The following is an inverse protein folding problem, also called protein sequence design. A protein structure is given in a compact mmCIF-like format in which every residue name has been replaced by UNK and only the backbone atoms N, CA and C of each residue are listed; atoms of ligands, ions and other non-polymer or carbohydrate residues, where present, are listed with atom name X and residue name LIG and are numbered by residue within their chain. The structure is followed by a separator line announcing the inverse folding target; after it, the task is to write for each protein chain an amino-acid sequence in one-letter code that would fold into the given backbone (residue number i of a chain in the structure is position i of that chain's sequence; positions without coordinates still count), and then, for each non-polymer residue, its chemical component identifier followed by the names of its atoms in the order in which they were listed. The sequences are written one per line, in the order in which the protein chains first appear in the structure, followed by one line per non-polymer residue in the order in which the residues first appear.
data_IF_612025650560
#
_entry.id   IF_612025650560
#
_cell.length_a   1.000
_cell.length_b   1.000
_cell.length_c   1.000
_cell.angle_alpha   90.00
_cell.angle_beta   90.00
_cell.angle_gamma   90.00
#
_symmetry.space_group_name_H-M   'P 1'
#
loop_
_entity.id
_entity.type
_entity.pdbx_description
1 polymer ?
#
# COMPACT_ATOMS: atom_id res chain seq x y z
N UNK A 1 20.19 45.46 -66.79
CA UNK A 1 18.49 44.74 -66.90
C UNK A 1 18.76 43.22 -66.89
N UNK A 2 18.08 42.75 -65.57
CA UNK A 2 17.67 43.21 -65.20
C UNK A 2 16.95 43.30 -63.79
N UNK A 3 16.33 44.33 -62.88
CA UNK A 3 15.52 44.43 -61.54
C UNK A 3 16.06 44.24 -60.30
N UNK A 4 16.84 45.11 -59.33
CA UNK A 4 16.12 44.94 -58.48
C UNK A 4 15.10 45.59 -57.89
N UNK A 5 14.94 45.43 -56.27
CA UNK A 5 13.86 45.58 -55.31
C UNK A 5 12.63 44.82 -55.31
N UNK A 6 11.77 44.63 -54.32
CA UNK A 6 11.97 44.08 -52.71
C UNK A 6 10.58 43.89 -51.83
N UNK A 7 10.90 44.04 -50.86
CA UNK A 7 9.83 44.08 -49.82
C UNK A 7 9.60 42.44 -48.44
N UNK A 8 9.97 42.69 -47.50
CA UNK A 8 10.06 41.53 -46.13
C UNK A 8 8.96 41.38 -45.58
N UNK A 9 8.77 40.17 -44.76
CA UNK A 9 7.80 39.66 -44.38
C UNK A 9 8.88 39.07 -42.97
N UNK A 10 9.44 39.00 -42.07
CA UNK A 10 8.88 38.92 -41.13
C UNK A 10 8.43 37.71 -40.37
N UNK A 11 8.54 36.80 -39.82
CA UNK A 11 9.06 35.80 -39.34
C UNK A 11 9.62 34.59 -38.93
N UNK A 12 10.96 35.25 -37.29
CA UNK A 12 11.02 34.51 -36.74
C UNK A 12 9.82 34.15 -35.49
N UNK A 13 9.90 33.01 -36.33
CA UNK A 13 9.18 31.89 -35.28
C UNK A 13 10.62 31.28 -34.35
N UNK A 14 10.91 31.60 -33.60
CA UNK A 14 11.80 31.18 -32.42
C UNK A 14 10.71 30.23 -31.50
N UNK A 15 10.72 28.84 -32.02
CA UNK A 15 10.39 28.12 -31.16
C UNK A 15 11.15 28.33 -29.84
N UNK A 16 10.61 29.19 -28.92
CA UNK A 16 10.98 29.17 -27.69
C UNK A 16 10.37 27.84 -26.59
N UNK A 17 11.00 26.56 -27.42
CA UNK A 17 10.78 25.67 -26.11
C UNK A 17 11.45 26.49 -25.28
N UNK A 18 10.61 26.57 -24.03
CA UNK A 18 10.71 27.45 -22.87
C UNK A 18 11.57 26.01 -22.22
N UNK A 19 12.95 26.18 -21.93
CA UNK A 19 13.77 25.13 -21.27
C UNK A 19 13.47 25.63 -20.13
N UNK A 20 12.11 25.07 -19.28
CA UNK A 20 12.45 25.12 -18.03
C UNK A 20 13.41 23.89 -17.29
N UNK A 21 14.77 24.25 -18.00
CA UNK A 21 16.44 23.31 -17.36
C UNK A 21 16.33 24.04 -16.00
N UNK A 22 15.40 23.33 -15.05
CA UNK A 22 15.31 23.33 -13.77
C UNK A 22 15.76 21.75 -13.25
N UNK A 23 16.33 21.17 -11.88
CA UNK A 23 16.32 20.38 -11.76
C UNK A 23 14.98 19.40 -11.43
N UNK A 24 14.52 18.55 -12.09
CA UNK A 24 13.47 17.80 -12.34
C UNK A 24 13.18 17.76 -10.59
N UNK A 25 14.45 17.20 -9.57
CA UNK A 25 13.68 16.65 -8.10
C UNK A 25 13.39 18.12 -7.68
N UNK A 26 13.28 19.44 -8.32
CA UNK A 26 13.37 20.68 -7.17
C UNK A 26 12.00 21.07 -7.81
N UNK A 27 10.95 20.49 -8.65
CA UNK A 27 9.87 19.81 -9.39
C UNK A 27 8.78 19.91 -8.23
N UNK A 28 7.69 20.75 -8.23
CA UNK A 28 6.47 20.49 -6.78
C UNK A 28 6.23 19.38 -7.01
N UNK A 29 5.79 18.92 -8.11
CA UNK A 29 5.28 17.27 -8.56
C UNK A 29 6.20 16.22 -7.75
N UNK A 30 7.72 16.57 -7.95
CA UNK A 30 8.06 15.49 -7.35
C UNK A 30 8.35 15.74 -5.64
N UNK A 31 8.45 16.82 -5.68
CA UNK A 31 8.40 16.98 -3.80
C UNK A 31 6.97 16.71 -3.35
N UNK A 32 5.97 16.32 -3.70
CA UNK A 32 4.79 15.77 -3.60
C UNK A 32 4.85 14.06 -3.57
N UNK A 33 5.23 14.28 -4.38
CA UNK A 33 5.95 12.36 -4.27
C UNK A 33 6.61 11.96 -3.52
N UNK A 34 7.42 12.97 -3.29
CA UNK A 34 8.87 12.22 -1.96
C UNK A 34 7.69 12.33 -0.80
N UNK A 35 6.94 13.52 -0.36
CA UNK A 35 5.64 13.39 0.98
C UNK A 35 4.86 12.07 1.16
N UNK A 36 4.64 12.02 -0.51
CA UNK A 36 3.28 11.29 -0.08
C UNK A 36 4.39 9.34 -0.34
N UNK A 37 5.07 9.17 -0.46
CA UNK A 37 5.95 8.23 -0.64
C UNK A 37 6.50 8.01 1.06
N UNK A 38 6.94 8.91 1.56
CA UNK A 38 7.25 9.09 3.18
C UNK A 38 6.40 8.47 3.92
N UNK A 39 4.56 9.29 3.60
CA UNK A 39 3.62 8.84 4.40
C UNK A 39 3.48 7.04 3.98
N UNK A 40 3.29 6.99 2.94
CA UNK A 40 3.46 5.51 2.92
C UNK A 40 4.53 4.14 3.42
N UNK A 41 5.07 5.21 4.04
CA UNK A 41 6.73 3.98 4.33
C UNK A 41 6.09 3.70 5.42
N UNK A 42 5.55 5.53 6.22
CA UNK A 42 5.14 5.04 7.77
C UNK A 42 3.80 4.04 7.73
N UNK A 43 2.98 4.25 6.70
CA UNK A 43 1.92 3.40 6.87
C UNK A 43 2.17 1.75 6.35
N UNK A 44 3.14 1.53 6.13
CA UNK A 44 3.34 0.38 5.91
C UNK A 44 4.01 -1.01 7.28
N UNK A 45 4.98 0.68 7.78
CA UNK A 45 5.12 -0.03 9.06
C UNK A 45 4.35 -0.23 9.99
N UNK A 46 3.41 0.73 10.27
CA UNK A 46 2.16 0.40 10.94
C UNK A 46 1.50 -0.81 10.70
N UNK A 47 1.33 -0.78 9.19
CA UNK A 47 1.05 -2.41 8.76
C UNK A 47 1.79 -3.22 9.11
N UNK A 48 2.73 -3.21 9.03
CA UNK A 48 3.60 -4.71 9.50
C UNK A 48 3.69 -4.85 11.15
N UNK A 49 3.74 -3.96 12.02
CA UNK A 49 3.20 -3.79 13.41
C UNK A 49 2.22 -4.53 13.76
N UNK A 50 0.81 -3.99 13.03
CA UNK A 50 -0.79 -4.69 13.27
C UNK A 50 -0.50 -6.52 12.92
N UNK A 51 0.19 -6.26 11.54
CA UNK A 51 0.20 -8.06 11.38
C UNK A 51 1.28 -9.03 12.42
N UNK A 52 2.04 -8.51 13.14
CA UNK A 52 2.87 -9.00 13.96
C UNK A 52 2.17 -8.86 15.09
N UNK A 53 1.17 -8.43 15.60
CA UNK A 53 0.08 -8.32 16.71
C UNK A 53 -0.88 -9.10 16.38
N UNK A 54 -1.77 -9.26 15.46
CA UNK A 54 -2.20 -10.10 14.55
C UNK A 54 -1.91 -11.99 14.89
N UNK A 55 0.11 -11.98 14.68
CA UNK A 55 0.24 -13.52 14.77
C UNK A 55 0.14 -13.63 16.10
N UNK A 56 0.47 -12.87 17.39
CA UNK A 56 0.82 -12.97 18.33
C UNK A 56 -0.42 -13.56 19.26
N UNK A 57 -2.19 -12.56 18.58
CA UNK A 57 -2.88 -13.29 19.00
C UNK A 57 -3.37 -14.33 18.96
N UNK A 58 -2.58 -14.93 17.31
CA UNK A 58 -3.48 -15.80 16.70
C UNK A 58 -2.79 -17.26 17.80
N UNK A 59 -0.99 -16.99 18.17
CA UNK A 59 -0.54 -17.88 18.47
C UNK A 59 -0.89 -18.27 20.42
N UNK A 60 -1.56 -17.31 20.84
CA UNK A 60 -2.25 -17.34 21.80
C UNK A 60 -3.54 -17.85 21.43
N UNK A 61 -4.33 -18.01 20.53
CA UNK A 61 -5.68 -18.39 20.85
C UNK A 61 -5.55 -20.19 20.30
N UNK A 62 -4.54 -20.29 19.87
CA UNK A 62 -3.92 -21.63 19.08
C UNK A 62 -3.43 -22.34 20.50
N UNK A 63 -2.79 -21.58 21.50
CA UNK A 63 -2.16 -22.62 22.44
C UNK A 63 -3.74 -22.23 23.71
N UNK A 64 -4.90 -21.54 24.00
CA UNK A 64 -5.79 -21.51 24.60
C UNK A 64 -6.63 -22.54 23.97
N UNK A 65 -6.81 -22.85 22.86
CA UNK A 65 -7.57 -24.61 22.49
C UNK A 65 -6.58 -25.59 22.84
N UNK A 66 -5.48 -25.64 22.36
CA UNK A 66 -4.65 -26.78 22.64
C UNK A 66 -4.49 -27.02 24.45
N UNK A 67 -5.14 -26.14 25.19
CA UNK A 67 -5.48 -26.27 26.65
C UNK A 67 -6.56 -26.86 26.96
N UNK A 68 -7.83 -26.38 26.38
CA UNK A 68 -9.20 -26.94 26.56
C UNK A 68 -9.58 -28.06 25.57
N UNK A 69 -8.97 -28.61 24.66
CA UNK A 69 -9.00 -29.28 24.02
C UNK A 69 -9.32 -30.79 24.22
N UNK A 70 -10.36 -31.79 24.13
CA UNK A 70 -10.61 -32.60 24.57
C UNK A 70 -10.93 -33.89 23.23
N UNK A 71 -10.99 -34.68 22.76
CA UNK A 71 -10.84 -34.99 21.12
C UNK A 71 -11.72 -33.73 20.29
N UNK A 72 -10.73 -33.30 19.21
CA UNK A 72 -10.70 -32.56 18.40
C UNK A 72 -12.39 -31.99 18.22
N UNK A 73 -13.12 -30.91 18.32
CA UNK A 73 -14.02 -30.31 18.44
C UNK A 73 -14.11 -29.61 17.38
N UNK A 74 -14.89 -29.58 16.41
CA UNK A 74 -15.12 -29.58 14.44
C UNK A 74 -14.96 -27.78 14.79
N UNK A 75 -15.54 -27.52 15.78
CA UNK A 75 -15.54 -25.97 15.97
C UNK A 75 -14.15 -25.19 15.80
N UNK A 76 -13.63 -25.93 16.56
CA UNK A 76 -11.58 -24.96 17.08
C UNK A 76 -11.20 -25.25 15.46
N UNK A 77 -11.33 -26.58 14.84
CA UNK A 77 -10.58 -26.76 14.02
C UNK A 77 -10.53 -25.77 12.77
N UNK A 78 -12.38 -25.40 12.68
CA UNK A 78 -12.72 -24.34 11.76
C UNK A 78 -11.95 -23.04 11.97
N UNK A 79 -11.69 -23.03 13.29
CA UNK A 79 -11.34 -21.15 13.44
C UNK A 79 -9.83 -21.09 13.39
N UNK A 80 -9.79 -22.21 13.87
CA UNK A 80 -8.26 -22.37 13.38
C UNK A 80 -7.25 -21.96 11.82
N UNK A 81 -8.20 -22.68 11.00
CA UNK A 81 -8.48 -22.64 9.79
C UNK A 81 -8.63 -20.98 9.47
N UNK A 82 -9.83 -20.63 9.17
CA UNK A 82 -10.11 -19.14 9.28
C UNK A 82 -9.14 -17.94 9.66
N UNK A 83 -8.42 -18.68 10.79
CA UNK A 83 -7.35 -17.71 11.16
C UNK A 83 -5.93 -17.46 10.17
N UNK A 84 -5.46 -19.12 9.82
CA UNK A 84 -4.72 -19.19 9.24
C UNK A 84 -4.82 -18.37 7.63
N UNK A 85 -6.08 -18.45 7.47
CA UNK A 85 -6.69 -17.91 6.15
C UNK A 85 -6.51 -16.70 6.05
N UNK A 86 -6.58 -15.98 7.21
CA UNK A 86 -6.66 -14.51 7.57
C UNK A 86 -5.69 -13.72 7.71
N UNK A 87 -4.25 -14.84 8.05
CA UNK A 87 -2.73 -14.37 8.51
C UNK A 87 -2.15 -14.36 6.84
N UNK A 88 -2.88 -15.43 5.72
CA UNK A 88 -2.14 -15.54 4.17
C UNK A 88 -2.54 -14.45 3.49
N UNK A 89 -3.71 -14.05 4.08
CA UNK A 89 -4.37 -13.03 3.44
C UNK A 89 -4.15 -11.69 3.77
N UNK A 90 -3.71 -11.31 5.10
CA UNK A 90 -2.64 -10.08 5.66
C UNK A 90 -1.25 -10.10 5.10
N UNK A 91 -0.60 -11.04 5.23
CA UNK A 91 0.84 -11.10 4.27
C UNK A 91 0.61 -11.02 3.07
N UNK A 92 0.07 -11.41 1.91
CA UNK A 92 -0.42 -10.60 0.83
C UNK A 92 -0.63 -9.15 0.38
N UNK A 93 -1.50 -8.85 1.48
CA UNK A 93 -1.66 -7.31 1.54
C UNK A 93 -0.50 -6.66 1.90
N UNK A 94 0.64 -7.08 2.88
CA UNK A 94 1.93 -6.80 2.81
C UNK A 94 2.89 -6.68 1.80
N UNK A 95 3.07 -8.09 1.40
CA UNK A 95 3.93 -8.11 0.16
C UNK A 95 3.45 -6.93 -1.03
N UNK A 96 2.08 -7.02 -1.23
CA UNK A 96 1.91 -5.76 -1.96
C UNK A 96 1.72 -4.42 -1.85
N UNK A 97 1.87 -4.08 -0.60
CA UNK A 97 2.44 -2.82 -0.10
C UNK A 97 3.49 -2.29 -0.14
N UNK A 98 4.76 -4.00 0.43
CA UNK A 98 6.05 -3.07 -0.13
C UNK A 98 6.68 -3.33 -1.49
N UNK A 99 5.99 -3.72 -2.24
CA UNK A 99 6.10 -4.07 -3.46
C UNK A 99 5.40 -2.49 -4.28
N UNK A 100 4.60 -1.80 -4.45
CA UNK A 100 3.89 -0.20 -3.74
C UNK A 100 5.30 0.36 -3.66
N UNK A 101 5.37 0.55 -2.19
CA UNK A 101 6.82 1.01 -1.78
C UNK A 101 8.01 1.44 -2.66
N UNK A 102 8.53 -0.10 -2.86
CA UNK A 102 9.86 0.39 -4.10
C UNK A 102 9.10 0.53 -5.33
N UNK A 103 7.71 0.22 -6.04
CA UNK A 103 7.52 1.28 -7.27
C UNK A 103 7.98 2.77 -7.26
N UNK A 104 6.87 3.52 -5.99
CA UNK A 104 6.86 4.81 -5.45
C UNK A 104 8.25 5.26 -5.65
N UNK A 105 9.38 4.70 -5.10
CA UNK A 105 10.84 4.76 -4.77
C UNK A 105 11.58 5.04 -6.36
N UNK A 106 11.09 3.94 -7.37
CA UNK A 106 11.66 3.74 -8.00
C UNK A 106 10.98 4.88 -9.42
N UNK A 107 9.70 5.10 -9.09
CA UNK A 107 9.39 6.47 -9.81
C UNK A 107 10.01 7.81 -9.30
N UNK A 108 10.22 8.30 -8.24
CA UNK A 108 10.86 9.17 -8.11
C UNK A 108 12.32 9.03 -8.44
N UNK A 109 13.02 7.85 -8.19
CA UNK A 109 14.64 8.03 -8.78
C UNK A 109 14.36 8.60 -10.47
N UNK A 110 13.82 7.92 -11.45
CA UNK A 110 13.25 7.99 -12.64
C UNK A 110 12.99 9.53 -13.04
N UNK A 111 12.53 10.33 -11.96
CA UNK A 111 11.83 11.62 -12.74
C UNK A 111 13.36 12.41 -12.10
N UNK A 112 13.38 12.44 -10.84
CA UNK A 112 14.88 12.73 -10.53
C UNK A 112 15.75 12.64 -11.20
N UNK A 113 16.38 11.70 -12.21
CA UNK A 113 17.35 11.08 -12.99
C UNK A 113 16.84 11.95 -14.31
N UNK A 114 15.78 12.56 -14.62
CA UNK A 114 14.96 13.07 -16.11
C UNK A 114 14.75 12.08 -16.89
N UNK A 115 14.32 10.89 -16.61
CA UNK A 115 14.18 9.61 -17.35
C UNK A 115 12.73 9.48 -17.49
N UNK A 116 12.06 9.92 -17.20
CA UNK A 116 10.39 10.18 -17.56
C UNK A 116 9.94 12.24 -17.31
N UNK A 117 8.94 12.44 -17.76
CA UNK A 117 7.84 13.63 -17.53
C UNK A 117 7.74 14.32 -16.14
N UNK A 118 7.37 15.24 -15.89
CA UNK A 118 6.73 14.72 -14.82
C UNK A 118 4.84 15.05 -15.21
N UNK A 119 4.89 15.22 -16.29
CA UNK A 119 3.23 14.54 -16.73
C UNK A 119 3.13 12.81 -16.84
N UNK A 120 3.97 12.14 -16.75
CA UNK A 120 4.44 10.78 -16.39
C UNK A 120 4.03 10.55 -15.03
N UNK A 121 5.04 10.97 -13.92
CA UNK A 121 5.58 11.25 -12.98
C UNK A 121 4.06 11.03 -12.04
N UNK A 122 3.28 12.28 -12.81
CA UNK A 122 1.77 12.83 -12.07
C UNK A 122 0.81 11.44 -12.36
N UNK A 123 0.78 10.99 -13.71
CA UNK A 123 -0.22 10.40 -14.13
C UNK A 123 0.26 8.73 -13.53
N UNK A 124 1.54 8.33 -13.35
CA UNK A 124 1.68 6.81 -12.68
C UNK A 124 1.42 7.07 -10.98
N UNK A 125 1.88 8.32 -10.42
CA UNK A 125 1.51 8.33 -8.82
C UNK A 125 0.26 8.50 -8.07
N UNK A 126 -0.70 9.01 -9.20
CA UNK A 126 -1.94 9.29 -9.44
C UNK A 126 -2.58 7.34 -9.31
N UNK A 127 -2.00 6.36 -10.00
CA UNK A 127 -2.52 5.26 -10.13
C UNK A 127 -2.02 4.55 -8.86
N UNK A 128 -0.66 4.92 -8.35
CA UNK A 128 -0.26 4.03 -7.35
C UNK A 128 -0.87 5.09 -6.15
N UNK A 129 -1.20 5.85 -6.13
CA UNK A 129 -2.36 6.31 -4.75
C UNK A 129 -3.79 5.78 -4.67
N UNK A 130 -4.31 5.43 -5.89
CA UNK A 130 -5.27 4.57 -5.83
C UNK A 130 -5.29 3.24 -5.53
N UNK A 131 -3.78 2.29 -6.05
CA UNK A 131 -4.03 1.05 -5.35
C UNK A 131 -3.58 0.89 -3.46
N UNK A 132 -2.92 1.80 -3.65
CA UNK A 132 -2.86 2.11 -1.71
C UNK A 132 -3.77 2.58 -1.24
N UNK A 133 -4.72 3.06 -1.64
CA UNK A 133 -6.36 3.09 -1.02
C UNK A 133 -6.88 1.85 -1.16
N UNK A 134 -7.01 1.15 -1.83
CA UNK A 134 -7.60 0.50 -2.08
C UNK A 134 -6.99 -0.65 -1.21
N UNK A 135 -5.43 -0.90 -1.11
CA UNK A 135 -5.12 -1.75 -0.27
C UNK A 135 -4.89 -1.30 1.37
N UNK A 136 -5.22 -0.07 1.74
CA UNK A 136 -5.93 0.39 2.95
C UNK A 136 -7.33 -0.08 3.51
N UNK A 137 -8.40 0.18 2.26
CA UNK A 137 -9.70 -0.87 2.77
C UNK A 137 -9.68 -1.96 3.15
N UNK A 138 -8.45 -2.53 2.24
CA UNK A 138 -8.40 -4.20 2.30
C UNK A 138 -7.92 -4.38 3.90
N UNK A 139 -6.67 -3.82 4.30
CA UNK A 139 -6.46 -3.73 5.43
C UNK A 139 -7.18 -3.66 6.59
N UNK A 140 -8.32 -2.48 6.46
CA UNK A 140 -8.82 -2.15 7.14
C UNK A 140 -9.65 -3.14 7.81
N UNK A 141 -10.72 -3.99 6.62
CA UNK A 141 -11.48 -5.19 6.27
C UNK A 141 -10.71 -6.50 7.28
N UNK A 142 -9.62 -6.67 7.02
CA UNK A 142 -8.71 -8.14 7.64
C UNK A 142 -9.16 -7.79 9.53
N UNK A 143 -8.55 -6.10 9.60
CA UNK A 143 -9.22 -6.04 11.00
C UNK A 143 -9.93 -5.95 11.58
N UNK A 144 -11.23 -5.65 10.95
CA UNK A 144 -12.24 -6.16 11.61
C UNK A 144 -12.53 -7.28 11.65
N UNK A 145 -12.42 -8.13 10.61
CA UNK A 145 -12.54 -9.76 10.38
C UNK A 145 -11.67 -10.41 11.94
N UNK A 146 -10.23 -9.88 11.89
CA UNK A 146 -9.85 -10.77 13.24
C UNK A 146 -10.64 -10.03 14.32
N UNK A 147 -10.88 -8.71 14.32
CA UNK A 147 -11.67 -8.65 16.08
C UNK A 147 -12.73 -9.50 16.28
N UNK A 148 -13.67 -9.60 14.82
CA UNK A 148 -14.29 -10.60 15.06
C UNK A 148 -14.45 -11.91 15.13
N UNK A 149 -13.15 -12.62 14.78
CA UNK A 149 -12.75 -13.68 15.61
C UNK A 149 -12.28 -13.67 16.77
N UNK A 150 -11.56 -12.52 17.33
CA UNK A 150 -11.12 -12.77 18.53
C UNK A 150 -12.76 -12.77 19.55
N UNK A 151 -13.38 -11.81 19.05
CA UNK A 151 -15.10 -12.08 20.23
C UNK A 151 -15.33 -13.86 20.03
N UNK A 152 -15.32 -14.35 18.77
CA UNK A 152 -15.88 -15.79 18.86
C UNK A 152 -15.03 -16.29 19.49
N UNK A 153 -13.67 -16.55 19.75
CA UNK A 153 -12.87 -17.27 20.12
C UNK A 153 -13.00 -17.24 21.31
N UNK A 154 -13.31 -16.08 22.41
CA UNK A 154 -13.50 -15.55 23.61
C UNK A 154 -15.23 -15.97 24.38
N UNK A 155 -16.36 -16.15 22.91
CA UNK A 155 -17.30 -17.10 23.26
C UNK A 155 -17.06 -18.25 23.73
N UNK A 156 -16.55 -18.83 22.69
CA UNK A 156 -15.71 -20.03 23.02
C UNK A 156 -15.46 -20.63 24.27
N UNK A 157 -14.78 -20.08 24.26
CA UNK A 157 -13.82 -19.96 25.53
C UNK A 157 -14.17 -20.33 26.80
N UNK A 158 -15.53 -19.33 27.14
CA UNK A 158 -16.90 -19.04 28.07
C UNK A 158 -17.32 -20.40 28.09
N UNK A 159 -17.84 -20.76 27.44
CA UNK A 159 -18.34 -21.72 27.08
C UNK A 159 -18.07 -22.96 27.90
N UNK A 160 -16.90 -23.62 27.08
CA UNK A 160 -15.93 -24.08 27.80
C UNK A 160 -16.20 -24.24 29.31
N UNK A 161 -15.89 -23.27 30.06
CA UNK A 161 -15.72 -22.77 31.47
C UNK A 161 -16.89 -22.83 32.02
N UNK A 162 -18.30 -22.69 31.78
CA UNK A 162 -19.53 -22.92 31.95
C UNK A 162 -20.00 -23.88 31.86
N UNK A 163 -19.67 -24.90 30.99
CA UNK A 163 -19.88 -26.18 30.53
C UNK A 163 -19.55 -27.69 31.20
N UNK A 164 -18.53 -27.10 32.14
CA UNK A 164 -18.10 -27.86 33.22
C UNK A 164 -18.94 -28.41 34.58
N UNK A 165 -20.16 -27.93 34.80
CA UNK A 165 -20.83 -27.65 35.74
C UNK A 165 -21.52 -28.99 35.79
#
# INVERSE_FOLDING_TARGET
MFIKNGIAIAGLLALAVACNSGNPAESEAHKTAVADHATMVIEHEAMEKAHADLEATHAKMVADHAAVAGEEDDAHAAMEAEHDALMARHKEVMDAHAALVAEHKELENKHAAGEITEEELTSQHAKMKSQHEQMKTDHDQLLADHAKMEADHTAMMADHEGGEG
#
